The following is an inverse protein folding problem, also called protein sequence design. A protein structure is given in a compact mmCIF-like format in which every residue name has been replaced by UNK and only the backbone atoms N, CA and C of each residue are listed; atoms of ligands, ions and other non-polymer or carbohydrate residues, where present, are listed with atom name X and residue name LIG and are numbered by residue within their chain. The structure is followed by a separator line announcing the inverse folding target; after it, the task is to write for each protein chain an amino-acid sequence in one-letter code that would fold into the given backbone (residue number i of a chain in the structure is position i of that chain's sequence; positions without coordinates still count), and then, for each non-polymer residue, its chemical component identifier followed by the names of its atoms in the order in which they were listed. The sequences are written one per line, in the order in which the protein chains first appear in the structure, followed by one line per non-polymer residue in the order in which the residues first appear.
data_IF_592923987494
#
_entry.id   IF_592923987494
#
_cell.length_a   1.000
_cell.length_b   1.000
_cell.length_c   1.000
_cell.angle_alpha   90.00
_cell.angle_beta   90.00
_cell.angle_gamma   90.00
#
_symmetry.space_group_name_H-M   'P 1'
#
loop_
_entity.id
_entity.type
_entity.pdbx_description
1 polymer ?
#
# COMPACT_ATOMS: atom_id res chain seq x y z
N UNK A 1 -29.23 6.09 25.59
CA UNK A 1 -29.72 6.52 24.38
C UNK A 1 -28.47 6.40 23.37
N UNK A 2 -28.66 5.96 22.08
CA UNK A 2 -27.50 5.74 21.15
C UNK A 2 -27.87 6.88 20.32
N UNK A 3 -26.97 6.77 19.33
CA UNK A 3 -26.93 8.34 18.19
C UNK A 3 -26.46 7.72 17.03
N UNK A 4 -26.61 7.10 15.74
CA UNK A 4 -26.50 6.93 15.04
C UNK A 4 -26.16 8.13 13.91
N UNK A 5 -24.64 8.95 13.26
CA UNK A 5 -24.74 10.09 12.32
C UNK A 5 -25.14 9.08 10.66
N UNK A 6 -25.69 9.50 10.23
CA UNK A 6 -25.99 8.67 8.72
C UNK A 6 -25.62 9.95 7.83
N UNK A 7 -24.56 9.61 6.31
CA UNK A 7 -24.53 10.81 5.61
C UNK A 7 -24.31 10.22 4.43
N UNK A 8 -25.52 10.60 3.48
CA UNK A 8 -26.05 10.29 2.26
C UNK A 8 -26.05 11.34 1.04
N UNK A 9 -25.06 11.24 0.16
CA UNK A 9 -25.06 12.54 -1.00
C UNK A 9 -25.33 13.90 -0.45
N UNK A 10 -24.05 14.37 0.72
CA UNK A 10 -23.99 14.98 1.07
C UNK A 10 -25.48 15.73 1.99
N UNK A 11 -25.88 15.18 2.76
CA UNK A 11 -26.83 15.25 3.92
C UNK A 11 -26.48 14.40 5.09
N UNK A 12 -27.10 14.69 6.48
CA UNK A 12 -26.86 14.86 7.14
C UNK A 12 -27.72 14.17 8.12
N UNK A 13 -28.28 12.78 8.48
CA UNK A 13 -29.45 12.82 9.24
C UNK A 13 -28.95 12.10 11.06
N UNK A 14 -29.15 12.33 11.80
CA UNK A 14 -29.36 11.94 13.20
C UNK A 14 -30.37 10.99 13.59
N UNK A 15 -30.30 9.86 13.60
CA UNK A 15 -31.18 8.85 14.10
C UNK A 15 -30.85 8.43 15.81
N UNK A 16 -31.73 9.00 16.54
CA UNK A 16 -31.82 8.65 18.17
C UNK A 16 -32.27 7.40 18.04
N UNK A 17 -31.54 6.29 18.67
CA UNK A 17 -31.94 5.23 18.66
C UNK A 17 -32.11 4.52 20.34
N UNK A 18 -33.08 3.88 20.96
CA UNK A 18 -32.63 3.08 22.50
C UNK A 18 -31.11 2.23 22.33
N UNK A 19 -30.72 2.40 23.39
CA UNK A 19 -29.50 1.60 24.19
C UNK A 19 -29.83 -0.09 24.08
N UNK A 20 -31.06 -0.77 23.89
CA UNK A 20 -31.32 -1.94 22.91
C UNK A 20 -31.25 -1.76 21.42
N UNK A 21 -30.74 -1.24 20.60
CA UNK A 21 -30.79 -1.65 19.32
C UNK A 21 -29.17 -1.74 19.14
N UNK A 22 -29.62 -3.52 18.45
CA UNK A 22 -27.92 -3.84 18.15
C UNK A 22 -27.99 -2.94 16.06
N UNK A 23 -26.66 -2.15 16.95
CA UNK A 23 -25.85 -1.51 16.02
C UNK A 23 -25.20 -2.69 14.98
N UNK A 24 -24.83 -2.37 13.36
CA UNK A 24 -24.01 -3.31 12.98
C UNK A 24 -22.91 -2.29 13.17
N UNK A 25 -21.85 -2.95 12.65
CA UNK A 25 -20.52 -3.11 13.25
C UNK A 25 -19.83 -2.21 12.14
N UNK A 26 -19.69 -0.60 12.94
CA UNK A 26 -18.96 -0.10 11.69
C UNK A 26 -17.99 -0.50 10.96
N UNK A 27 -18.08 -0.07 9.12
CA UNK A 27 -16.50 -0.87 8.91
C UNK A 27 -15.42 -0.07 9.29
N UNK A 28 -14.64 -0.72 9.79
CA UNK A 28 -13.49 -0.56 10.49
C UNK A 28 -12.82 0.41 10.13
N UNK A 29 -12.15 1.49 9.86
CA UNK A 29 -11.10 2.53 8.89
C UNK A 29 -9.78 1.63 8.19
N UNK A 30 -10.41 0.86 7.18
CA UNK A 30 -9.24 0.10 6.23
C UNK A 30 -7.90 1.01 6.14
N UNK A 31 -7.02 0.72 6.35
CA UNK A 31 -5.91 1.39 5.98
C UNK A 31 -5.66 2.03 5.01
N UNK A 32 -5.45 3.09 4.02
CA UNK A 32 -4.65 2.69 2.94
C UNK A 32 -4.01 1.90 1.90
N UNK A 33 -4.45 1.45 0.72
CA UNK A 33 -3.74 0.45 0.25
C UNK A 33 -1.82 0.74 -0.09
N UNK A 34 -1.83 1.91 -0.17
CA UNK A 34 -0.58 2.76 0.11
C UNK A 34 0.31 2.73 0.71
N UNK A 35 -0.12 2.80 2.27
CA UNK A 35 0.69 2.76 3.10
C UNK A 35 1.02 1.54 3.79
N UNK A 36 -0.56 0.41 3.39
CA UNK A 36 0.17 -0.93 3.90
C UNK A 36 0.93 -1.23 2.78
N UNK A 37 1.17 -1.26 1.65
CA UNK A 37 2.46 -1.26 0.92
C UNK A 37 3.85 -1.13 1.20
N UNK A 38 3.93 0.34 1.68
CA UNK A 38 5.31 1.09 2.05
C UNK A 38 5.49 0.25 3.40
N UNK A 39 4.53 -0.04 4.65
CA UNK A 39 5.01 -1.28 5.53
C UNK A 39 5.60 -2.03 5.19
N UNK A 40 4.78 -3.11 4.46
CA UNK A 40 5.44 -4.21 3.94
C UNK A 40 6.70 -3.55 3.41
N UNK A 41 6.86 -3.00 2.56
CA UNK A 41 8.16 -2.83 1.69
C UNK A 41 9.49 -2.95 2.75
N UNK A 42 8.86 -1.98 3.88
CA UNK A 42 10.21 -1.59 4.82
C UNK A 42 10.37 -2.94 6.16
N UNK A 43 9.36 -3.47 6.04
CA UNK A 43 9.70 -4.70 6.24
C UNK A 43 10.23 -5.75 5.75
N UNK A 44 10.27 -5.78 4.70
CA UNK A 44 11.31 -6.45 3.85
C UNK A 44 12.60 -6.01 3.68
N UNK A 45 12.61 -4.42 3.61
CA UNK A 45 14.30 -4.10 4.04
C UNK A 45 14.28 -4.41 5.25
N UNK A 46 14.04 -4.40 6.05
CA UNK A 46 14.44 -4.84 7.14
C UNK A 46 15.28 -6.56 7.43
N UNK A 47 14.21 -7.32 6.75
CA UNK A 47 14.37 -9.12 6.65
C UNK A 47 15.92 -8.77 5.78
N UNK A 48 15.84 -8.43 4.93
CA UNK A 48 17.34 -8.37 4.17
C UNK A 48 18.65 -7.42 4.14
N UNK A 49 18.35 -7.00 5.51
CA UNK A 49 19.55 -6.13 5.63
C UNK A 49 19.89 -4.97 5.32
N UNK A 50 18.88 -4.38 4.39
CA UNK A 50 18.86 -3.10 3.63
C UNK A 50 18.46 -1.66 4.19
N UNK A 51 19.29 -0.83 4.35
CA UNK A 51 19.35 0.06 4.68
C UNK A 51 17.87 0.57 4.27
N UNK A 52 16.94 1.89 4.90
CA UNK A 52 15.63 2.04 4.14
C UNK A 52 15.70 4.01 4.60
N UNK A 53 16.26 4.29 3.85
CA UNK A 53 16.22 6.16 4.19
C UNK A 53 14.65 6.75 4.32
N UNK A 54 14.11 6.91 4.89
CA UNK A 54 13.20 7.18 5.28
C UNK A 54 13.07 8.72 4.70
N UNK A 55 13.46 9.49 4.94
CA UNK A 55 13.78 10.83 4.39
C UNK A 55 13.86 11.13 2.90
N UNK A 56 14.26 9.92 2.03
CA UNK A 56 13.68 10.01 0.88
C UNK A 56 12.85 9.04 0.03
N UNK A 57 13.21 7.66 0.58
CA UNK A 57 12.17 6.58 0.46
C UNK A 57 10.37 6.88 0.44
N UNK A 58 10.06 7.83 1.56
CA UNK A 58 8.74 8.23 1.94
C UNK A 58 7.74 9.05 1.52
N UNK A 59 8.37 10.24 1.00
CA UNK A 59 7.86 11.27 0.20
C UNK A 59 7.89 10.73 -1.02
N UNK A 60 8.54 10.36 -2.00
CA UNK A 60 8.77 10.05 -2.86
C UNK A 60 7.79 8.78 -3.20
N UNK A 61 8.09 7.27 -2.31
CA UNK A 61 7.62 6.14 -1.89
C UNK A 61 5.87 6.65 -1.79
N UNK A 62 5.10 7.35 -1.48
CA UNK A 62 3.78 7.76 -1.65
C UNK A 62 3.22 7.79 -2.73
N UNK A 63 3.85 9.03 -3.43
CA UNK A 63 3.37 9.26 -4.96
C UNK A 63 3.86 8.20 -5.63
N UNK A 64 4.48 7.66 -5.59
CA UNK A 64 4.97 6.75 -6.57
C UNK A 64 3.99 5.04 -6.74
N UNK A 65 3.48 4.82 -5.68
CA UNK A 65 3.15 3.77 -5.03
C UNK A 65 1.32 4.08 -5.08
N UNK A 66 0.72 5.01 -4.42
CA UNK A 66 -0.51 5.99 -4.85
C UNK A 66 -0.86 5.37 -6.81
N UNK A 67 0.59 5.79 -7.78
CA UNK A 67 0.40 5.92 -8.76
C UNK A 67 0.53 4.52 -9.82
N UNK A 68 1.07 3.88 -9.36
CA UNK A 68 0.87 2.56 -9.60
C UNK A 68 -0.19 1.64 -8.83
N UNK A 69 -0.94 1.92 -7.73
CA UNK A 69 -2.38 1.35 -7.35
C UNK A 69 -3.40 1.45 -8.24
N UNK A 70 -2.58 2.43 -9.09
CA UNK A 70 -4.46 3.26 -10.22
C UNK A 70 -4.23 2.43 -11.41
N UNK A 71 -3.28 1.18 -11.24
CA UNK A 71 -3.26 0.41 -12.83
C UNK A 71 -2.67 -1.07 -11.89
N UNK A 72 -2.93 -1.34 -10.65
CA UNK A 72 -1.88 -2.46 -10.56
C UNK A 72 -2.93 -3.04 -9.15
N UNK A 73 -3.35 -4.00 -8.34
CA UNK A 73 -3.17 -4.40 -7.33
C UNK A 73 -2.57 -4.97 -5.89
N UNK A 74 -2.59 -4.30 -4.67
CA UNK A 74 -1.82 -4.09 -3.97
C UNK A 74 -1.01 -5.36 -3.86
N UNK A 75 -1.40 -6.80 -4.17
CA UNK A 75 -1.30 -8.22 -4.23
C UNK A 75 -0.31 -8.33 -5.48
N UNK A 76 -0.31 -7.72 -6.64
CA UNK A 76 0.14 -7.69 -7.59
C UNK A 76 1.23 -6.79 -7.36
N UNK A 77 1.74 -5.63 -6.88
CA UNK A 77 2.83 -4.73 -6.44
C UNK A 77 3.23 -5.85 -5.85
N UNK A 78 3.03 -6.69 -4.90
CA UNK A 78 3.77 -7.18 -3.68
C UNK A 78 4.72 -8.41 -4.49
N UNK A 79 3.94 -9.06 -4.95
CA UNK A 79 4.77 -10.23 -5.96
C UNK A 79 5.86 -9.23 -6.85
N UNK A 80 6.02 -8.59 -7.51
CA UNK A 80 6.53 -7.73 -8.43
C UNK A 80 7.74 -7.08 -7.33
N UNK A 81 7.06 -6.53 -6.27
CA UNK A 81 8.40 -6.21 -5.33
C UNK A 81 9.26 -7.12 -4.80
N UNK A 82 8.41 -8.67 -4.51
CA UNK A 82 9.54 -9.54 -4.48
C UNK A 82 10.45 -10.56 -5.13
N UNK A 83 9.85 -10.28 -6.50
CA UNK A 83 10.70 -10.56 -7.10
C UNK A 83 11.77 -9.64 -7.61
N UNK A 84 12.03 -8.26 -7.20
CA UNK A 84 12.52 -7.43 -7.81
C UNK A 84 13.55 -7.24 -6.59
N UNK A 85 13.19 -7.89 -5.10
CA UNK A 85 14.02 -7.72 -4.33
C UNK A 85 14.93 -9.18 -4.47
N UNK A 86 14.59 -10.03 -4.98
CA UNK A 86 15.27 -11.23 -5.19
C UNK A 86 16.20 -10.97 -6.30
N UNK A 87 16.05 -9.95 -7.21
CA UNK A 87 16.85 -10.04 -8.43
C UNK A 87 17.90 -9.24 -8.33
N UNK A 88 17.43 -8.02 -7.22
CA UNK A 88 17.93 -6.76 -7.73
C UNK A 88 18.30 -6.03 -6.35
N UNK A 89 17.87 -7.01 -5.17
CA UNK A 89 18.40 -6.05 -3.54
C UNK A 89 19.40 -5.50 -3.52
N UNK A 90 20.33 -6.04 -3.90
CA UNK A 90 21.66 -5.48 -3.48
C UNK A 90 21.98 -3.79 -4.35
N UNK A 91 21.11 -4.03 -5.31
CA UNK A 91 21.26 -2.31 -5.61
C UNK A 91 20.75 -1.09 -4.54
N UNK A 92 19.50 -1.69 -4.22
CA UNK A 92 19.08 -1.26 -2.90
C UNK A 92 19.65 -0.79 -1.79
N UNK A 93 20.87 -1.18 -1.46
CA UNK A 93 22.12 -1.07 -0.34
C UNK A 93 23.08 0.03 -0.66
N UNK A 94 23.12 0.08 -2.43
CA UNK A 94 24.08 1.22 -2.82
C UNK A 94 23.51 2.23 -3.21
N UNK A 95 22.06 2.18 -3.42
CA UNK A 95 20.94 3.40 -3.60
C UNK A 95 19.86 4.02 -3.38
N UNK A 96 19.36 4.67 -2.08
CA UNK A 96 18.27 5.14 -1.66
C UNK A 96 17.38 5.29 -1.83
N UNK A 97 17.04 5.36 -3.43
CA UNK A 97 15.90 5.62 -4.26
C UNK A 97 15.15 4.48 -4.70
N UNK A 98 14.77 3.67 -3.62
CA UNK A 98 13.76 2.23 -3.49
C UNK A 98 12.69 2.41 -4.50
N UNK A 99 11.71 3.07 -4.48
CA UNK A 99 10.90 3.02 -5.54
C UNK A 99 10.74 3.81 -6.84
N UNK A 100 11.74 4.65 -7.02
CA UNK A 100 12.19 4.71 -8.24
C UNK A 100 12.32 4.04 -8.73
N UNK A 101 13.61 2.78 -8.57
CA UNK A 101 14.05 1.76 -8.80
C UNK A 101 13.23 1.64 -9.44
N UNK A 102 12.18 0.49 -8.59
CA UNK A 102 10.88 -0.15 -8.45
C UNK A 102 10.66 -0.23 -9.50
N UNK A 103 9.38 0.84 -9.74
CA UNK A 103 8.53 1.95 -10.14
C UNK A 103 8.96 1.62 -12.04
N UNK A 104 10.60 1.94 -12.61
CA UNK A 104 11.31 1.90 -13.51
C UNK A 104 11.37 0.15 -14.23
N UNK A 105 11.53 -0.72 -13.53
CA UNK A 105 11.91 -1.65 -13.90
C UNK A 105 10.27 -2.79 -13.62
N UNK A 106 9.25 -2.36 -13.34
CA UNK A 106 7.60 -3.00 -13.13
C UNK A 106 7.10 -3.40 -14.65
N UNK A 107 7.63 -2.66 -15.59
CA UNK A 107 7.17 -2.93 -17.03
C UNK A 107 8.09 -4.42 -17.54
N UNK A 108 9.33 -4.03 -17.18
CA UNK A 108 10.12 -5.66 -17.77
C UNK A 108 9.55 -6.51 -16.77
N UNK A 109 9.63 -6.70 -15.63
CA UNK A 109 9.27 -7.71 -14.76
C UNK A 109 8.12 -8.06 -14.88
N UNK A 110 7.19 -7.86 -15.16
CA UNK A 110 5.69 -8.15 -15.84
C UNK A 110 5.71 -8.66 -17.46
N UNK A 111 7.06 -8.28 -18.19
CA UNK A 111 6.95 -9.17 -19.30
C UNK A 111 8.13 -10.54 -19.26
N UNK A 112 8.95 -10.37 -18.58
CA UNK A 112 9.54 -11.50 -17.79
C UNK A 112 8.50 -12.67 -17.10
N UNK A 113 7.79 -12.35 -16.12
CA UNK A 113 6.83 -13.28 -15.46
C UNK A 113 6.00 -13.93 -16.39
N UNK A 114 5.74 -13.12 -17.55
CA UNK A 114 4.09 -13.70 -18.57
C UNK A 114 4.96 -14.94 -19.82
N UNK A 115 6.65 -14.44 -19.59
CA UNK A 115 7.31 -15.51 -20.60
C UNK A 115 7.61 -16.89 -19.82
N UNK A 116 7.54 -17.24 -18.51
CA UNK A 116 7.69 -18.04 -17.91
C UNK A 116 6.59 -19.09 -17.12
N UNK A 117 5.71 -18.61 -17.30
CA UNK A 117 3.85 -18.89 -17.30
C UNK A 117 3.57 -19.27 -18.65
#
# INVERSE_FOLDING_TARGET
MKTLVVSDSGHRFVISLDDTADLPELPQPQEASHLVFMKWWRAECRKMGIDYPWRVAEPQGHVIVRSLLKKHTLEELKELATHFFLDQGDKLREDGRHFMIFASRIATMKHELKREG
#
